data_IF_573380774480
#
_entry.id   IF_573380774480
#
_cell.length_a   1.000
_cell.length_b   1.000
_cell.length_c   1.000
_cell.angle_alpha   90.00
_cell.angle_beta   90.00
_cell.angle_gamma   90.00
#
_symmetry.space_group_name_H-M   'P 1'
#
loop_
_entity.id
_entity.type
_entity.pdbx_description
1 polymer ?
#
# COMPACT_ATOMS: atom_id res chain seq x y z
N UNK A 1 31.58 -29.18 -19.41
CA UNK A 1 30.39 -29.50 -18.79
C UNK A 1 30.18 -29.01 -17.35
N UNK A 2 29.51 -27.49 -16.72
CA UNK A 2 28.79 -28.05 -15.00
C UNK A 2 28.64 -28.83 -14.37
N UNK A 3 28.60 -29.38 -13.25
CA UNK A 3 28.26 -30.55 -12.75
C UNK A 3 26.55 -29.90 -12.39
N UNK A 4 25.48 -31.02 -12.35
CA UNK A 4 23.84 -30.45 -12.56
C UNK A 4 24.26 -29.66 -10.98
N UNK A 5 25.12 -30.28 -9.70
CA UNK A 5 24.98 -29.85 -8.29
C UNK A 5 25.51 -28.24 -8.37
N UNK A 6 26.55 -28.27 -9.15
CA UNK A 6 26.86 -26.72 -9.05
C UNK A 6 26.01 -25.46 -9.98
N UNK A 7 25.22 -26.31 -11.00
CA UNK A 7 23.89 -25.32 -11.15
C UNK A 7 23.02 -25.24 -10.39
N UNK A 8 22.49 -26.45 -9.81
CA UNK A 8 21.13 -25.79 -8.64
C UNK A 8 22.09 -24.99 -7.61
N UNK A 9 23.86 -25.45 -7.28
CA UNK A 9 23.79 -24.31 -6.33
C UNK A 9 23.83 -22.95 -6.42
N UNK A 10 24.24 -22.65 -7.70
CA UNK A 10 24.29 -21.40 -8.41
C UNK A 10 23.02 -20.59 -8.42
N UNK A 11 22.04 -21.87 -9.04
CA UNK A 11 20.62 -20.87 -9.01
C UNK A 11 19.74 -20.36 -7.79
N UNK A 12 20.19 -21.08 -7.06
CA UNK A 12 19.77 -21.35 -5.11
C UNK A 12 20.45 -19.72 -4.71
N UNK A 13 21.46 -19.52 -4.99
CA UNK A 13 22.46 -18.71 -4.24
C UNK A 13 21.64 -17.19 -5.42
N UNK A 14 21.70 -17.46 -6.66
CA UNK A 14 21.27 -15.89 -7.15
C UNK A 14 20.00 -15.79 -7.11
N UNK A 15 18.72 -16.42 -7.10
CA UNK A 15 17.74 -16.39 -6.03
C UNK A 15 17.74 -16.08 -4.54
N UNK A 16 18.91 -15.94 -4.10
CA UNK A 16 18.95 -15.77 -2.54
C UNK A 16 19.36 -13.97 -2.18
N UNK A 17 20.29 -13.67 -3.64
CA UNK A 17 20.89 -12.76 -3.92
C UNK A 17 20.09 -11.45 -4.62
N UNK A 18 18.93 -12.01 -5.02
CA UNK A 18 18.29 -11.20 -6.52
C UNK A 18 16.76 -10.89 -5.56
N UNK A 19 16.32 -11.25 -4.39
CA UNK A 19 15.13 -10.88 -3.89
C UNK A 19 15.45 -9.56 -3.35
N UNK A 20 14.08 -8.71 -4.65
CA UNK A 20 14.05 -7.63 -4.70
C UNK A 20 12.83 -7.46 -3.30
N UNK A 21 13.43 -6.80 -1.92
CA UNK A 21 12.70 -6.25 -1.15
C UNK A 21 11.95 -5.05 -1.42
N UNK A 22 10.69 -5.19 -2.02
CA UNK A 22 9.99 -3.63 -2.04
C UNK A 22 9.29 -3.66 -0.87
N UNK A 23 9.49 -2.41 -0.08
CA UNK A 23 8.96 -1.92 0.98
C UNK A 23 8.38 -1.03 0.75
N UNK A 24 6.82 -0.39 1.02
CA UNK A 24 6.02 1.10 0.82
C UNK A 24 5.85 1.51 2.47
N UNK A 25 6.91 2.11 2.78
CA UNK A 25 6.24 3.12 3.73
C UNK A 25 5.84 4.75 3.78
N UNK A 26 4.83 4.57 4.14
CA UNK A 26 3.79 5.98 3.95
C UNK A 26 3.64 6.09 5.91
N UNK A 27 3.65 7.52 5.88
CA UNK A 27 2.96 8.19 7.08
C UNK A 27 1.80 9.63 6.64
N UNK A 28 0.82 8.95 7.58
CA UNK A 28 -0.09 10.08 7.03
C UNK A 28 -0.47 11.23 8.17
N UNK A 29 -0.20 12.08 8.44
CA UNK A 29 -0.11 12.50 9.99
C UNK A 29 -1.31 13.61 9.68
N UNK A 30 -1.34 14.27 8.49
CA UNK A 30 -2.04 15.35 8.15
C UNK A 30 -2.90 15.59 6.75
N UNK A 31 -3.19 16.35 6.09
CA UNK A 31 -3.33 16.69 4.55
C UNK A 31 -3.55 15.58 4.00
N UNK A 32 -4.62 14.53 4.18
CA UNK A 32 -5.37 13.69 3.30
C UNK A 32 -6.23 14.75 2.38
N UNK A 33 -5.88 13.74 1.00
CA UNK A 33 -6.50 14.62 -0.40
C UNK A 33 -6.75 13.33 -1.33
N UNK A 34 -7.61 13.84 -2.20
CA UNK A 34 -8.32 13.08 -2.94
C UNK A 34 -7.14 12.32 -4.07
N UNK A 35 -6.01 13.32 -4.12
CA UNK A 35 -4.84 12.89 -4.99
C UNK A 35 -4.26 11.33 -4.32
N UNK A 36 -3.80 11.46 -2.21
CA UNK A 36 -3.25 10.56 -2.09
C UNK A 36 -4.03 9.82 -0.70
N UNK A 37 -5.18 9.66 -1.47
CA UNK A 37 -6.46 8.56 -0.80
C UNK A 37 -7.58 8.09 -1.69
N UNK A 38 -7.42 6.96 -2.06
CA UNK A 38 -8.74 6.22 -2.56
C UNK A 38 -10.04 6.08 -1.74
N UNK A 39 -11.19 7.01 -2.07
CA UNK A 39 -12.20 7.16 -1.54
C UNK A 39 -13.44 6.49 -2.33
N UNK A 40 -13.46 5.36 -1.03
CA UNK A 40 -14.81 4.42 -1.84
C UNK A 40 -16.01 4.70 -1.00
N UNK A 41 -17.09 4.89 -1.20
CA UNK A 41 -18.88 4.44 -0.40
C UNK A 41 -18.86 6.37 0.06
N UNK A 42 -18.91 6.43 1.49
CA UNK A 42 -19.21 7.66 2.13
C UNK A 42 -18.20 8.23 2.64
N UNK A 43 -17.27 7.96 2.19
CA UNK A 43 -16.18 8.15 2.60
C UNK A 43 -15.69 9.44 2.03
N UNK A 44 -15.11 10.35 3.02
CA UNK A 44 -14.70 11.93 2.68
C UNK A 44 -13.62 12.79 2.63
N UNK A 45 -12.41 13.26 1.97
CA UNK A 45 -11.72 14.78 2.63
C UNK A 45 -11.59 15.53 2.44
N UNK A 46 -12.29 16.44 3.91
CA UNK A 46 -13.03 17.48 3.62
C UNK A 46 -11.89 18.43 4.22
N UNK A 47 -11.20 19.29 2.77
CA UNK A 47 -10.01 20.23 2.51
C UNK A 47 -10.83 21.83 2.72
N UNK A 48 -9.72 22.79 3.53
CA UNK A 48 -9.25 22.06 5.09
C UNK A 48 -10.18 21.90 5.76
N UNK A 49 -10.00 20.94 6.96
CA UNK A 49 -8.87 20.87 7.57
C UNK A 49 -8.12 19.72 6.71
N UNK A 50 -8.62 19.19 5.72
CA UNK A 50 -7.95 17.67 5.16
C UNK A 50 -8.03 16.34 6.20
N UNK A 51 -9.51 16.56 6.88
CA UNK A 51 -9.28 15.06 7.50
C UNK A 51 -9.99 14.31 6.47
N UNK A 52 -9.57 13.04 6.91
CA UNK A 52 -10.36 11.53 6.43
C UNK A 52 -11.72 11.62 7.05
N UNK A 53 -12.95 11.54 6.78
CA UNK A 53 -13.89 11.01 7.25
C UNK A 53 -14.60 9.91 6.42
N UNK A 54 -14.62 8.81 7.54
CA UNK A 54 -15.11 7.45 6.67
C UNK A 54 -16.93 7.05 6.73
N UNK A 55 -17.25 8.60 7.42
CA UNK A 55 -19.00 7.94 7.41
C UNK A 55 -19.57 9.32 8.40
N UNK A 56 -21.02 9.33 7.42
CA UNK A 56 -22.06 10.27 7.69
C UNK A 56 -22.53 9.75 9.10
N UNK A 57 -22.88 11.15 9.36
CA UNK A 57 -23.93 10.98 10.79
C UNK A 57 -25.18 10.79 10.84
N UNK A 58 -25.12 9.25 9.98
CA UNK A 58 -26.64 8.53 9.93
C UNK A 58 -25.81 7.25 10.03
N UNK A 59 -27.42 6.42 10.59
CA UNK A 59 -27.74 4.97 10.65
C UNK A 59 -27.58 4.35 9.68
N UNK A 60 -26.06 3.92 9.62
CA UNK A 60 -25.53 2.22 8.31
C UNK A 60 -24.78 2.96 7.14
N UNK A 61 -23.79 4.30 7.46
CA UNK A 61 -22.62 4.70 7.06
C UNK A 61 -21.57 3.97 6.72
N UNK A 62 -21.28 3.92 5.82
CA UNK A 62 -19.90 3.19 4.91
C UNK A 62 -18.73 3.62 4.34
N UNK A 63 -18.05 3.94 4.80
CA UNK A 63 -16.52 4.33 3.74
C UNK A 63 -15.68 3.72 4.37
N UNK A 64 -14.68 3.82 3.29
CA UNK A 64 -13.35 3.02 2.80
C UNK A 64 -12.42 4.27 2.69
N UNK A 65 -11.18 4.42 2.78
CA UNK A 65 -10.19 5.10 2.08
C UNK A 65 -8.46 4.26 2.22
N UNK A 66 -8.14 3.77 1.06
CA UNK A 66 -7.07 3.00 0.65
C UNK A 66 -6.38 4.29 0.16
N UNK A 67 -4.65 3.85 0.56
CA UNK A 67 -3.49 4.36 -0.02
C UNK A 67 -3.76 3.90 -1.63
N UNK A 68 -3.37 5.19 -2.67
CA UNK A 68 -3.52 4.35 -3.66
C UNK A 68 -2.50 3.66 -4.38
#
# INVERSE_FOLDING_TARGET
>A
MFSKAFIFLFFNAAQFLIRSISCVDFVYNSNFTTTNTFLVGDSTVTSPPSILTLTNPTPYSIGRGYYP
#
